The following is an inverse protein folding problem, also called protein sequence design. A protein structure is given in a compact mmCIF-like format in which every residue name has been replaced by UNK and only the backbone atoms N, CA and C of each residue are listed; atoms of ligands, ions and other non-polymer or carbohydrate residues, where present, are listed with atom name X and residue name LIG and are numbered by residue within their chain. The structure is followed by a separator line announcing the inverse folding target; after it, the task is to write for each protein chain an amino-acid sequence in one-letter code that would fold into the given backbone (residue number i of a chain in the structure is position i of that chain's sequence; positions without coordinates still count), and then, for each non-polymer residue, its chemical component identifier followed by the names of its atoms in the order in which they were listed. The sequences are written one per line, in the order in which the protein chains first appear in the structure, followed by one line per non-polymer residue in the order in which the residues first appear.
data_IF_256907441180
#
_entry.id   IF_256907441180
#
_cell.length_a   1.000
_cell.length_b   1.000
_cell.length_c   1.000
_cell.angle_alpha   90.00
_cell.angle_beta   90.00
_cell.angle_gamma   90.00
#
_symmetry.space_group_name_H-M   'P 1'
#
loop_
_entity.id
_entity.type
_entity.pdbx_description
1 polymer ?
#
# COMPACT_ATOMS: atom_id res chain seq x y z
N UNK A 1 20.84 -8.74 3.17
CA UNK A 1 20.09 -7.22 2.65
C UNK A 1 21.10 -6.57 3.42
N UNK A 2 20.89 -5.15 2.60
CA UNK A 2 21.16 -3.78 2.82
C UNK A 2 19.99 -3.00 3.68
N UNK A 3 20.17 -2.31 4.70
CA UNK A 3 19.02 -1.34 5.18
C UNK A 3 19.57 0.11 5.02
N UNK A 4 18.88 1.00 4.06
CA UNK A 4 19.26 2.55 4.09
C UNK A 4 18.05 3.37 4.48
N UNK A 5 18.41 4.53 5.06
CA UNK A 5 17.58 5.49 5.47
C UNK A 5 17.89 6.53 4.54
N UNK A 6 17.50 6.89 3.67
CA UNK A 6 17.78 7.75 2.48
C UNK A 6 16.71 8.93 2.63
N UNK A 7 17.70 10.35 2.82
CA UNK A 7 16.78 11.85 2.69
C UNK A 7 16.72 11.94 1.18
N UNK A 8 15.87 12.60 0.70
CA UNK A 8 16.48 13.26 -0.51
C UNK A 8 14.87 14.44 -0.42
N UNK A 9 15.28 15.66 -1.50
CA UNK A 9 14.42 15.94 -2.17
C UNK A 9 13.39 16.10 -2.99
N UNK A 10 12.36 16.14 -2.46
CA UNK A 10 11.26 15.49 -3.42
C UNK A 10 11.31 16.89 -4.41
N UNK A 11 10.75 17.06 -5.86
CA UNK A 11 10.17 18.09 -6.54
C UNK A 11 9.11 18.27 -6.52
N UNK A 12 8.73 17.13 -6.22
CA UNK A 12 6.75 17.23 -6.29
C UNK A 12 6.21 17.77 -4.83
N UNK A 13 6.68 17.21 -3.53
CA UNK A 13 6.80 17.99 -2.52
C UNK A 13 7.36 19.44 -1.75
N UNK A 14 8.34 19.77 -2.72
CA UNK A 14 9.03 20.74 -2.55
C UNK A 14 9.50 21.20 -1.43
N UNK A 15 9.84 19.67 -0.82
CA UNK A 15 10.65 19.72 0.43
C UNK A 15 11.45 18.26 0.62
N UNK A 16 12.21 18.54 1.81
CA UNK A 16 13.26 16.70 1.88
C UNK A 16 12.10 15.73 2.69
N UNK A 17 12.40 14.78 2.45
CA UNK A 17 11.34 13.61 2.65
C UNK A 17 12.35 12.13 2.94
N UNK A 18 11.82 11.26 3.23
CA UNK A 18 12.60 10.25 3.88
C UNK A 18 12.06 8.78 3.12
N UNK A 19 12.85 8.07 2.69
CA UNK A 19 12.37 6.60 2.51
C UNK A 19 13.17 5.55 3.25
N UNK A 20 12.56 4.14 3.83
CA UNK A 20 13.37 3.04 4.33
C UNK A 20 13.67 2.85 3.11
N UNK A 21 14.27 1.77 2.72
CA UNK A 21 15.29 1.12 1.34
C UNK A 21 15.53 -0.50 2.06
N UNK A 22 15.09 -1.54 1.37
CA UNK A 22 16.13 -2.94 2.16
C UNK A 22 16.31 -3.72 0.74
N UNK A 23 17.35 -3.49 0.66
CA UNK A 23 17.48 -4.23 -0.53
C UNK A 23 18.58 -5.36 -0.74
N UNK A 24 18.42 -6.12 -1.77
CA UNK A 24 18.55 -7.41 -1.48
C UNK A 24 20.19 -7.73 -2.18
N UNK A 25 20.63 -8.37 -0.84
CA UNK A 25 22.19 -8.85 -1.17
C UNK A 25 22.68 -10.39 -0.87
N UNK A 26 23.14 -10.68 -1.99
CA UNK A 26 23.77 -12.15 -1.89
C UNK A 26 24.66 -12.34 -0.57
N UNK A 27 23.83 -12.84 0.28
CA UNK A 27 24.60 -13.69 1.68
C UNK A 27 24.05 -14.56 2.22
N UNK A 28 25.86 -15.42 2.84
CA UNK A 28 25.30 -16.53 3.72
C UNK A 28 25.72 -16.26 4.93
N UNK A 29 25.04 -16.48 5.94
CA UNK A 29 25.36 -16.33 7.54
C UNK A 29 24.20 -17.48 8.15
N UNK A 30 24.62 -17.25 9.58
CA UNK A 30 24.16 -18.17 10.20
C UNK A 30 22.28 -17.86 10.55
N UNK A 31 21.50 -18.94 9.87
CA UNK A 31 20.32 -18.61 9.81
C UNK A 31 19.36 -17.65 9.12
N UNK A 32 20.20 -16.97 8.17
CA UNK A 32 19.76 -16.01 6.88
C UNK A 32 20.87 -16.63 5.51
N UNK A 33 19.51 -16.65 4.78
CA UNK A 33 19.54 -16.73 3.13
C UNK A 33 19.34 -15.73 2.47
N UNK A 34 20.01 -14.91 1.79
CA UNK A 34 20.03 -13.53 1.07
C UNK A 34 20.00 -14.54 -0.01
N UNK A 35 18.96 -13.71 -1.00
CA UNK A 35 19.24 -14.03 -2.86
C UNK A 35 19.07 -13.27 -2.90
N UNK A 36 20.00 -12.45 -4.30
CA UNK A 36 20.46 -11.96 -5.43
C UNK A 36 19.80 -12.75 -7.11
N UNK A 37 18.89 -11.47 -7.38
CA UNK A 37 18.42 -11.87 -8.58
C UNK A 37 19.29 -11.64 -9.56
N UNK A 38 19.83 -12.05 -10.43
CA UNK A 38 20.98 -11.83 -11.26
C UNK A 38 21.23 -9.92 -12.23
N UNK A 39 19.32 -10.17 -12.42
CA UNK A 39 19.55 -8.90 -13.53
C UNK A 39 18.80 -7.69 -13.00
N UNK A 40 17.72 -8.18 -12.32
CA UNK A 40 16.48 -6.73 -11.67
C UNK A 40 16.71 -7.32 -10.15
N UNK A 41 15.77 -6.37 -9.70
CA UNK A 41 15.19 -6.74 -7.76
C UNK A 41 13.66 -6.37 -8.37
N UNK A 42 13.13 -7.64 -8.05
CA UNK A 42 11.52 -6.95 -7.88
C UNK A 42 11.04 -6.37 -7.22
N UNK A 43 10.21 -5.54 -7.14
CA UNK A 43 10.15 -4.23 -5.61
C UNK A 43 8.61 -4.53 -5.07
N UNK A 44 8.73 -4.26 -3.89
CA UNK A 44 7.56 -3.97 -2.98
C UNK A 44 7.47 -2.57 -2.26
N UNK A 45 6.37 -1.84 -2.66
CA UNK A 45 5.97 -0.52 -2.13
C UNK A 45 5.53 -0.92 -0.89
N UNK A 46 5.74 -0.30 0.31
CA UNK A 46 5.61 -1.05 1.52
C UNK A 46 4.60 0.27 2.49
N UNK A 47 3.33 0.28 2.47
CA UNK A 47 2.74 1.85 2.85
C UNK A 47 2.45 1.72 4.49
N UNK A 48 2.34 2.74 4.91
CA UNK A 48 2.47 2.69 6.22
C UNK A 48 1.18 3.40 6.33
N UNK A 49 0.95 2.97 7.74
CA UNK A 49 -0.76 3.44 8.25
C UNK A 49 -0.49 4.95 8.78
N UNK A 50 -1.88 5.57 8.97
CA UNK A 50 -2.48 6.61 9.92
C UNK A 50 -1.60 6.65 10.91
N UNK A 51 -0.70 7.94 11.54
CA UNK A 51 0.19 8.08 12.45
C UNK A 51 1.88 7.95 12.15
N UNK A 52 1.60 6.59 11.49
CA UNK A 52 2.64 6.00 11.32
C UNK A 52 4.19 6.98 10.42
N UNK A 53 5.16 6.57 10.42
CA UNK A 53 5.98 6.97 9.61
C UNK A 53 7.09 5.73 8.34
N UNK A 54 7.65 6.04 7.45
CA UNK A 54 8.41 5.30 7.22
C UNK A 54 9.42 3.83 7.38
N UNK A 55 9.55 4.01 9.25
CA UNK A 55 9.97 2.87 9.60
C UNK A 55 9.29 2.09 10.19
N UNK A 56 8.04 2.63 10.43
CA UNK A 56 7.32 1.59 11.42
C UNK A 56 7.37 0.13 10.51
N UNK A 57 7.00 -0.19 9.26
CA UNK A 57 7.33 -1.59 9.25
C UNK A 57 8.63 -2.27 9.43
N UNK A 58 10.34 -1.69 9.49
CA UNK A 58 10.75 -2.20 9.92
C UNK A 58 10.92 -2.32 11.50
N UNK A 59 10.34 -1.82 12.24
CA UNK A 59 10.30 -1.93 13.90
C UNK A 59 9.27 -2.73 13.85
N UNK A 60 8.21 -2.81 13.45
CA UNK A 60 7.54 -3.99 13.94
C UNK A 60 6.59 -5.51 13.66
N UNK A 61 7.85 -5.27 12.81
CA UNK A 61 7.87 -6.79 11.85
C UNK A 61 8.90 -7.38 11.15
N UNK A 62 9.26 -8.68 10.80
CA UNK A 62 10.22 -9.38 10.46
C UNK A 62 10.27 -8.79 8.75
N UNK A 63 10.19 -7.55 8.50
CA UNK A 63 9.82 -7.74 7.03
C UNK A 63 11.29 -8.20 6.40
N UNK A 64 12.85 -7.68 6.60
CA UNK A 64 13.88 -7.83 6.11
C UNK A 64 14.31 -9.16 6.12
N UNK A 65 13.52 -9.87 6.97
CA UNK A 65 14.11 -11.50 7.08
C UNK A 65 13.02 -12.18 5.96
N UNK A 66 11.71 -12.06 6.02
CA UNK A 66 10.65 -11.96 5.00
C UNK A 66 11.37 -11.36 3.76
N UNK A 67 11.87 -10.31 3.28
CA UNK A 67 12.31 -10.30 1.67
C UNK A 67 13.54 -10.88 1.47
N UNK A 68 14.43 -11.09 2.03
CA UNK A 68 15.70 -12.09 1.81
C UNK A 68 15.25 -12.92 1.04
N UNK A 69 15.04 -14.19 1.18
CA UNK A 69 14.83 -15.25 0.61
C UNK A 69 14.54 -15.68 -0.91
N UNK A 70 13.15 -13.83 -0.96
CA UNK A 70 12.71 -13.65 -1.98
C UNK A 70 13.54 -12.87 -3.20
N UNK A 71 14.69 -12.27 -2.60
CA UNK A 71 15.36 -11.04 -3.27
C UNK A 71 14.60 -10.20 -3.53
N UNK A 72 13.78 -10.04 -3.10
CA UNK A 72 12.39 -8.59 -3.11
C UNK A 72 13.60 -7.32 -2.44
N UNK A 73 13.26 -6.17 -3.07
CA UNK A 73 13.65 -4.35 -2.82
C UNK A 73 11.85 -4.23 -1.87
N UNK A 74 12.45 -3.54 -0.99
CA UNK A 74 11.12 -3.18 -0.29
C UNK A 74 11.43 -1.58 -0.19
N UNK A 75 10.61 -0.66 -0.45
CA UNK A 75 10.54 0.40 -0.40
C UNK A 75 9.72 0.88 0.75
N UNK A 76 9.93 1.38 1.65
CA UNK A 76 9.41 2.34 2.72
C UNK A 76 8.71 4.03 2.79
N UNK A 77 7.78 4.59 1.63
CA UNK A 77 7.92 5.91 2.04
C UNK A 77 7.14 6.79 3.13
N UNK A 78 7.50 7.63 3.33
CA UNK A 78 6.94 8.89 4.08
C UNK A 78 5.88 9.73 3.31
N UNK A 79 4.47 9.39 3.74
CA UNK A 79 3.65 10.45 3.16
C UNK A 79 2.67 11.28 4.08
N UNK A 80 2.66 10.74 5.48
CA UNK A 80 2.45 11.73 6.89
C UNK A 80 0.86 11.08 6.66
N UNK A 81 -0.42 12.11 6.97
CA UNK A 81 -1.24 11.84 6.85
C UNK A 81 -2.65 11.77 5.53
N UNK A 82 -1.90 11.84 4.31
CA UNK A 82 -1.77 12.65 3.26
C UNK A 82 -3.09 11.53 2.75
N UNK A 83 -3.64 9.69 3.42
CA UNK A 83 -3.60 8.87 2.79
C UNK A 83 -3.33 8.85 0.79
N UNK A 84 -2.61 9.10 0.50
CA UNK A 84 -1.56 8.76 -0.72
C UNK A 84 -2.56 9.50 -1.51
N UNK A 85 -3.08 10.45 -1.08
CA UNK A 85 -3.52 11.42 -1.95
C UNK A 85 -3.28 13.02 -2.55
N UNK A 86 -3.60 13.32 -3.24
CA UNK A 86 -2.56 14.68 -3.62
C UNK A 86 -3.73 15.47 -2.72
N UNK A 87 -3.16 16.64 -1.86
CA UNK A 87 -4.31 17.15 -0.81
C UNK A 87 -5.02 18.51 -1.22
N UNK A 88 -5.87 18.46 -0.99
CA UNK A 88 -6.48 19.96 -1.49
C UNK A 88 -6.53 21.06 -0.59
N UNK A 89 -5.73 21.05 0.37
CA UNK A 89 -5.04 21.93 1.18
C UNK A 89 -3.50 21.66 2.08
N UNK A 90 -2.71 21.34 1.08
CA UNK A 90 -1.58 20.39 1.79
C UNK A 90 -0.64 19.86 0.08
N UNK A 91 0.37 18.99 0.55
CA UNK A 91 1.25 18.76 -0.46
C UNK A 91 0.69 17.55 -1.35
N UNK A 92 1.15 17.18 -2.70
CA UNK A 92 0.92 16.52 -3.35
C UNK A 92 1.26 14.86 -3.43
N UNK A 93 1.02 14.07 -2.59
CA UNK A 93 1.11 13.33 -2.05
C UNK A 93 0.82 12.05 -2.89
N UNK A 94 -0.01 11.76 -3.67
CA UNK A 94 0.04 11.43 -5.18
C UNK A 94 0.69 10.89 -6.13
N UNK A 95 1.08 12.48 -6.68
CA UNK A 95 2.15 12.73 -7.71
C UNK A 95 3.48 11.94 -7.11
N UNK A 96 3.78 12.91 -5.44
CA UNK A 96 5.36 12.07 -5.38
C UNK A 96 4.87 10.61 -5.08
N UNK A 97 4.17 9.54 -4.74
CA UNK A 97 4.12 8.35 -4.78
C UNK A 97 4.22 7.66 -6.35
N UNK A 98 3.43 8.24 -6.71
CA UNK A 98 3.16 7.54 -8.33
C UNK A 98 4.23 8.13 -9.34
N UNK A 99 4.92 8.97 -9.19
CA UNK A 99 5.87 9.80 -10.53
C UNK A 99 6.91 9.89 -9.64
N UNK A 100 7.39 11.11 -9.06
CA UNK A 100 8.75 11.29 -8.21
C UNK A 100 9.14 10.29 -7.64
N UNK A 101 8.79 9.99 -6.54
CA UNK A 101 9.48 8.68 -5.82
C UNK A 101 9.92 7.84 -7.00
N UNK A 102 9.03 6.68 -7.74
CA UNK A 102 9.63 5.49 -8.53
C UNK A 102 10.68 6.54 -9.75
N UNK A 103 10.68 7.70 -10.24
CA UNK A 103 11.78 7.88 -10.85
C UNK A 103 13.00 8.43 -10.07
N UNK A 104 12.59 8.97 -9.43
CA UNK A 104 14.27 9.19 -7.96
C UNK A 104 15.07 7.85 -7.38
N UNK A 105 13.95 6.68 -7.26
CA UNK A 105 14.47 5.43 -6.83
C UNK A 105 15.11 4.81 -7.86
N UNK A 106 14.55 4.60 -8.95
CA UNK A 106 15.17 3.59 -10.31
C UNK A 106 16.35 4.57 -10.69
N UNK A 107 16.34 5.93 -10.58
CA UNK A 107 17.90 6.50 -10.90
C UNK A 107 18.87 6.42 -9.35
N UNK A 108 18.43 5.95 -8.40
CA UNK A 108 20.09 5.80 -7.42
C UNK A 108 19.46 4.30 -7.39
N UNK A 109 19.20 3.28 -7.96
CA UNK A 109 19.18 1.67 -7.65
C UNK A 109 18.39 1.65 -9.10
N UNK A 110 19.69 1.21 -10.09
CA UNK A 110 19.76 0.74 -11.09
C UNK A 110 19.06 -0.87 -11.87
N UNK A 111 19.49 -1.20 -10.31
CA UNK A 111 18.30 -3.09 -10.75
C UNK A 111 17.32 -3.17 -10.10
N UNK A 112 16.74 -1.92 -9.75
CA UNK A 112 15.46 -2.14 -9.70
C UNK A 112 14.46 -2.05 -10.59
N UNK A 113 13.45 -3.65 -10.68
CA UNK A 113 12.77 -3.86 -11.89
C UNK A 113 11.90 -2.29 -12.32
N UNK A 114 11.60 -2.10 -13.38
CA UNK A 114 10.33 -1.38 -14.13
C UNK A 114 9.58 -2.18 -14.34
N UNK A 115 9.91 -3.71 -14.30
CA UNK A 115 8.72 -4.53 -14.92
C UNK A 115 7.27 -4.30 -13.84
N UNK A 116 6.19 -4.12 -14.36
CA UNK A 116 4.88 -4.62 -13.84
C UNK A 116 4.66 -5.70 -13.29
N UNK A 117 4.96 -6.77 -13.91
CA UNK A 117 5.33 -8.08 -12.86
C UNK A 117 6.20 -8.12 -11.63
N UNK A 118 6.83 -7.12 -11.98
CA UNK A 118 8.11 -7.13 -10.35
C UNK A 118 7.84 -6.40 -10.12
N UNK A 119 6.17 -5.14 -9.82
CA UNK A 119 6.44 -4.63 -8.53
C UNK A 119 4.87 -4.43 -7.92
N UNK A 120 5.10 -4.52 -6.87
CA UNK A 120 3.66 -4.55 -5.88
C UNK A 120 3.76 -3.88 -4.96
N UNK A 121 2.46 -3.40 -4.72
CA UNK A 121 1.90 -2.78 -3.54
C UNK A 121 1.29 -2.72 -2.76
N UNK A 122 1.65 -2.69 -1.46
CA UNK A 122 0.90 -3.30 0.15
C UNK A 122 0.84 -2.69 1.05
N UNK A 123 -0.05 -2.36 1.44
CA UNK A 123 0.15 -1.59 3.04
C UNK A 123 -1.02 -1.84 4.30
N UNK A 124 -1.37 -1.02 4.87
CA UNK A 124 -2.19 -1.46 5.98
C UNK A 124 -2.84 -0.34 6.59
N UNK A 125 -4.02 -0.54 6.88
CA UNK A 125 -5.32 0.64 7.53
C UNK A 125 -5.11 1.94 6.67
N UNK A 126 -4.59 3.08 6.66
CA UNK A 126 -4.51 3.81 5.49
C UNK A 126 -3.63 3.62 4.21
N UNK A 127 -2.78 3.35 4.34
CA UNK A 127 -1.95 1.95 3.30
C UNK A 127 -2.33 1.45 2.90
N UNK A 128 -3.10 0.96 3.16
CA UNK A 128 -4.13 -0.47 2.49
C UNK A 128 -4.92 0.49 1.41
N UNK A 129 -5.63 1.25 1.97
CA UNK A 129 -6.38 2.50 1.35
C UNK A 129 -5.39 3.01 0.23
N UNK A 130 -4.35 3.64 0.97
CA UNK A 130 -3.10 3.80 -0.21
C UNK A 130 -2.98 2.64 -1.35
N UNK A 131 -2.67 1.85 -0.92
CA UNK A 131 -2.36 0.97 -2.06
C UNK A 131 -3.35 0.25 -3.20
N UNK A 132 -4.70 0.28 -2.59
CA UNK A 132 -5.63 0.48 -3.70
C UNK A 132 -5.97 1.50 -4.46
N UNK A 133 -5.57 2.65 -3.85
CA UNK A 133 -5.43 4.37 -4.29
C UNK A 133 -4.50 4.29 -5.50
N UNK A 134 -3.57 3.94 -4.98
CA UNK A 134 -2.51 4.21 -6.26
C UNK A 134 -1.99 2.94 -7.21
N UNK A 135 -2.57 1.94 -6.62
CA UNK A 135 -2.46 0.59 -7.75
C UNK A 135 -3.83 0.50 -8.98
N UNK A 136 -4.63 1.25 -8.44
CA UNK A 136 -5.87 0.93 -9.55
C UNK A 136 -5.97 2.44 -10.26
N UNK A 137 -5.42 3.57 -9.57
CA UNK A 137 -4.85 4.52 -10.81
C UNK A 137 -3.79 4.38 -11.45
N UNK A 138 -2.59 3.25 -11.86
CA UNK A 138 -1.99 3.44 -12.21
C UNK A 138 -2.00 1.61 -12.31
N UNK A 139 -3.08 0.76 -13.13
CA UNK A 139 -2.95 -0.52 -13.30
C UNK A 139 -1.84 -1.00 -14.31
N UNK A 140 -0.84 -0.41 -14.74
CA UNK A 140 0.21 -0.37 -16.20
C UNK A 140 1.28 -0.68 -15.07
N UNK A 141 1.52 -0.26 -13.74
CA UNK A 141 2.51 -0.34 -13.07
C UNK A 141 2.70 -1.37 -11.96
N UNK A 142 2.00 -2.22 -11.53
CA UNK A 142 1.88 -2.45 -10.58
C UNK A 142 1.04 -4.41 -10.80
N UNK A 143 1.76 -5.43 -10.62
CA UNK A 143 1.44 -6.55 -10.69
C UNK A 143 0.23 -7.20 -9.64
N UNK A 144 0.35 -6.93 -8.26
CA UNK A 144 -0.26 -7.07 -7.50
C UNK A 144 -0.67 -5.79 -6.25
N UNK A 145 -1.38 -5.82 -5.72
CA UNK A 145 -1.66 -4.84 -4.70
C UNK A 145 -2.33 -5.95 -3.54
N UNK A 146 -1.94 -5.56 -2.54
CA UNK A 146 -1.91 -6.06 -0.89
C UNK A 146 -2.76 -4.74 -0.34
N UNK A 147 -4.17 -5.39 0.39
CA UNK A 147 -4.67 -4.21 1.42
C UNK A 147 -4.88 -5.11 2.65
N UNK A 148 -4.40 -4.79 3.41
CA UNK A 148 -4.29 -5.57 5.17
C UNK A 148 -5.32 -4.21 5.65
N UNK A 149 -6.36 -4.98 6.42
CA UNK A 149 -7.35 -4.11 7.64
C UNK A 149 -7.30 -2.21 7.13
N UNK A 150 -7.77 -2.50 5.37
CA UNK A 150 -7.96 -1.17 4.91
C UNK A 150 -9.30 -0.19 5.76
N UNK A 151 -8.57 0.97 5.63
CA UNK A 151 -9.08 2.09 5.94
C UNK A 151 -9.07 3.81 5.59
N UNK A 152 -9.49 4.27 5.78
CA UNK A 152 -9.26 5.98 5.43
C UNK A 152 -9.74 5.74 3.85
N UNK A 153 -10.60 5.42 3.23
CA UNK A 153 -11.13 5.30 2.01
C UNK A 153 -12.56 5.98 2.25
N UNK A 154 -12.75 6.69 1.31
CA UNK A 154 -13.84 7.66 1.01
C UNK A 154 -15.05 6.79 -0.11
N UNK A 155 -16.45 6.82 0.44
CA UNK A 155 -16.83 7.46 1.43
C UNK A 155 -17.37 6.30 2.44
N UNK A 156 -16.38 5.38 2.88
CA UNK A 156 -16.94 4.08 3.50
C UNK A 156 -16.84 4.92 5.20
N UNK A 157 -15.86 6.11 5.91
CA UNK A 157 -15.86 6.28 6.89
C UNK A 157 -16.68 6.23 8.00
N UNK A 158 -17.99 5.99 7.83
CA UNK A 158 -19.37 6.45 8.57
C UNK A 158 -19.45 4.92 9.11
N UNK A 159 -19.16 4.24 8.04
CA UNK A 159 -19.67 2.43 8.53
C UNK A 159 -18.08 2.51 9.78
N UNK A 160 -17.18 2.52 10.48
CA UNK A 160 -16.67 2.22 11.25
C UNK A 160 -16.16 3.10 12.58
N UNK A 161 -16.65 4.67 12.38
CA UNK A 161 -16.64 5.63 13.03
C UNK A 161 -17.53 5.79 14.24
N UNK A 162 -17.50 5.60 15.15
CA UNK A 162 -18.50 6.21 16.14
C UNK A 162 -18.61 7.57 16.09
N UNK A 163 -19.80 7.96 16.02
CA UNK A 163 -20.74 9.25 16.05
C UNK A 163 -20.45 10.02 17.28
N UNK A 164 -19.62 9.47 18.04
CA UNK A 164 -19.75 9.97 19.28
C UNK A 164 -18.24 10.97 19.30
N UNK A 165 -18.64 12.27 19.20
CA UNK A 165 -17.81 13.51 19.55
C UNK A 165 -16.75 13.89 19.45
N UNK A 166 -15.29 13.05 19.02
CA UNK A 166 -14.08 13.20 19.43
C UNK A 166 -13.63 13.52 17.94
N UNK A 167 -13.81 13.49 17.38
CA UNK A 167 -13.42 13.66 15.87
C UNK A 167 -12.80 14.84 15.01
N UNK A 168 -12.46 15.92 15.71
CA UNK A 168 -12.08 17.39 15.14
C UNK A 168 -10.70 16.74 13.77
N UNK A 169 -9.72 15.67 14.96
CA UNK A 169 -9.04 15.36 14.07
C UNK A 169 -9.13 14.92 12.97
N UNK A 170 -10.14 14.10 12.67
CA UNK A 170 -10.52 12.95 11.15
C UNK A 170 -11.41 14.26 10.35
N UNK A 171 -11.77 15.17 11.00
CA UNK A 171 -12.93 16.25 9.92
C UNK A 171 -11.97 17.02 9.72
N UNK A 172 -10.59 17.80 10.27
CA UNK A 172 -9.57 18.06 9.82
C UNK A 172 -8.88 17.71 8.82
N UNK A 173 -8.30 16.24 8.90
CA UNK A 173 -7.40 15.71 7.99
C UNK A 173 -8.66 15.50 6.72
N UNK A 174 -9.81 14.86 6.98
CA UNK A 174 -10.72 15.31 5.37
C UNK A 174 -10.73 16.51 5.00
N UNK A 175 -11.01 17.49 5.84
CA UNK A 175 -10.77 19.33 5.10
C UNK A 175 -9.31 19.28 4.33
N UNK A 176 -8.50 19.17 4.81
CA UNK A 176 -7.38 19.28 4.31
C UNK A 176 -6.81 18.56 3.01
N UNK A 177 -7.63 16.77 3.07
CA UNK A 177 -7.53 16.04 2.08
C UNK A 177 -7.72 16.62 1.34
N UNK A 178 -9.71 16.51 0.85
CA UNK A 178 -10.60 16.17 0.10
C UNK A 178 -11.39 18.23 0.37
N UNK A 179 -10.98 18.63 0.97
CA UNK A 179 -11.71 20.10 0.86
C UNK A 179 -13.18 20.07 1.58
N UNK A 180 -13.17 18.93 2.03
CA UNK A 180 -15.19 18.66 2.82
C UNK A 180 -14.29 17.75 4.25
N UNK A 181 -15.06 18.11 5.35
CA UNK A 181 -14.94 17.27 6.72
C UNK A 181 -16.03 16.14 6.43
N UNK A 182 -16.69 16.22 5.41
CA UNK A 182 -17.67 14.93 5.07
C UNK A 182 -17.50 14.37 3.90
N UNK A 183 -16.50 12.85 4.44
CA UNK A 183 -16.38 11.89 3.82
C UNK A 183 -17.51 11.30 2.85
N UNK A 184 -18.64 11.02 3.51
CA UNK A 184 -19.89 10.18 2.64
C UNK A 184 -20.14 11.52 1.23
N UNK A 185 -19.89 12.80 1.77
CA UNK A 185 -20.37 13.62 0.49
C UNK A 185 -19.04 13.51 -0.66
N UNK A 186 -18.33 12.49 -0.81
CA UNK A 186 -17.28 12.27 -1.52
C UNK A 186 -18.11 10.85 -2.44
N UNK A 187 -19.10 10.10 -2.35
CA UNK A 187 -19.98 9.71 -2.97
C UNK A 187 -20.24 10.00 -4.62
N UNK A 188 -19.63 9.05 -5.69
CA UNK A 188 -19.87 9.30 -7.00
C UNK A 188 -18.44 10.34 -7.53
N UNK A 189 -17.59 11.20 -6.49
CA UNK A 189 -17.11 11.46 -7.24
C UNK A 189 -15.26 11.11 -7.65
N UNK A 190 -14.19 11.82 -7.94
CA UNK A 190 -13.54 11.31 -8.50
C UNK A 190 -12.64 10.69 -6.96
N UNK A 191 -12.98 10.70 -5.67
CA UNK A 191 -12.52 9.97 -4.47
C UNK A 191 -13.37 8.93 -4.30
N UNK A 192 -14.19 8.79 -4.90
CA UNK A 192 -14.42 7.31 -4.42
C UNK A 192 -14.35 6.36 -4.30
N UNK A 193 -13.66 5.64 -3.78
CA UNK A 193 -12.73 4.38 -3.80
C UNK A 193 -13.52 3.19 -4.65
N UNK A 194 -15.04 2.88 -4.78
CA UNK A 194 -16.11 1.96 -4.91
C UNK A 194 -16.48 1.71 -6.19
N UNK A 195 -16.53 3.53 -6.72
CA UNK A 195 -16.54 3.71 -7.95
C UNK A 195 -15.31 3.75 -8.81
N UNK A 196 -13.92 3.85 -8.21
CA UNK A 196 -12.36 3.73 -8.72
C UNK A 196 -11.88 1.87 -9.01
N UNK A 197 -12.77 0.71 -8.26
CA UNK A 197 -12.80 0.09 -8.78
C UNK A 197 -12.98 -0.40 -9.42
N UNK A 198 -14.87 -0.17 -9.94
CA UNK A 198 -15.81 -0.02 -11.01
C UNK A 198 -15.11 0.27 -12.22
N UNK A 199 -14.94 1.66 -11.97
CA UNK A 199 -14.43 2.42 -13.45
C UNK A 199 -12.83 1.63 -14.01
N UNK A 200 -11.80 1.27 -12.87
CA UNK A 200 -10.59 0.39 -13.47
C UNK A 200 -10.90 -0.74 -14.60
N UNK A 201 -11.93 -1.30 -13.87
CA UNK A 201 -12.43 -2.86 -14.55
C UNK A 201 -12.71 -2.24 -15.87
N UNK A 202 -13.60 -1.31 -16.03
CA UNK A 202 -13.89 -1.04 -17.40
C UNK A 202 -12.92 -0.33 -18.40
N UNK A 203 -12.02 0.14 -17.92
CA UNK A 203 -11.40 1.07 -18.88
C UNK A 203 -10.29 0.35 -18.91
N UNK A 204 -9.76 -0.75 -18.36
CA UNK A 204 -8.42 -1.51 -18.55
C UNK A 204 -8.78 -2.94 -18.88
N UNK A 205 -7.71 -3.56 -19.74
CA UNK A 205 -7.46 -4.77 -20.34
C UNK A 205 -6.64 -5.35 -19.16
N UNK A 206 -5.78 -4.30 -18.95
CA UNK A 206 -4.73 -5.62 -17.62
C UNK A 206 -4.71 -4.98 -16.33
N UNK A 207 -4.99 -5.60 -15.59
CA UNK A 207 -5.89 -5.27 -14.12
C UNK A 207 -4.79 -5.87 -13.32
N UNK A 208 -3.95 -5.83 -11.84
CA UNK A 208 -3.19 -6.15 -11.19
C UNK A 208 -4.38 -6.97 -10.29
N UNK A 209 -3.54 -8.30 -9.57
CA UNK A 209 -4.34 -9.00 -9.24
C UNK A 209 -4.30 -8.24 -7.47
N UNK A 210 -5.58 -8.57 -6.96
CA UNK A 210 -6.12 -7.97 -5.36
C UNK A 210 -5.76 -9.04 -4.55
N UNK A 211 -5.22 -8.85 -3.38
CA UNK A 211 -4.85 -9.36 -2.40
C UNK A 211 -5.76 -8.67 -1.18
N UNK A 212 -6.56 -9.15 -0.52
CA UNK A 212 -7.48 -8.11 0.59
C UNK A 212 -7.31 -8.96 1.60
N UNK A 213 -6.90 -8.76 3.03
CA UNK A 213 -6.88 -9.62 4.07
C UNK A 213 -7.68 -8.63 5.40
N UNK A 214 -8.68 -9.08 6.57
CA UNK A 214 -9.42 -8.26 7.23
C UNK A 214 -9.13 -9.42 8.44
N UNK A 215 -9.06 -8.78 9.37
CA UNK A 215 -9.28 -9.21 10.91
C UNK A 215 -10.91 -9.44 11.20
N UNK A 216 -11.12 -10.29 11.70
CA UNK A 216 -12.94 -10.58 12.00
C UNK A 216 -13.07 -9.58 12.61
N UNK A 217 -12.50 -9.18 13.96
CA UNK A 217 -12.91 -8.54 15.03
C UNK A 217 -12.11 -7.13 14.96
N UNK A 218 -11.53 -6.45 13.82
CA UNK A 218 -11.57 -5.37 13.26
C UNK A 218 -12.57 -4.44 13.36
N UNK A 219 -12.26 -3.26 13.71
CA UNK A 219 -13.65 -2.02 13.46
C UNK A 219 -13.59 -1.70 12.15
N UNK A 220 -12.76 -2.01 11.36
CA UNK A 220 -13.12 -1.51 9.70
C UNK A 220 -13.60 -3.04 9.22
N UNK A 221 -14.02 -3.70 9.99
CA UNK A 221 -14.65 -4.95 8.84
C UNK A 221 -16.07 -4.47 8.46
N UNK A 222 -16.57 -3.93 8.39
CA UNK A 222 -17.62 -3.24 7.47
C UNK A 222 -17.02 -2.45 6.43
N UNK A 223 -16.33 -1.85 6.27
CA UNK A 223 -15.38 -1.29 5.42
C UNK A 223 -14.84 -2.54 4.47
N UNK A 224 -14.63 -3.67 5.09
CA UNK A 224 -13.53 -4.25 4.31
C UNK A 224 -14.86 -5.40 3.37
N UNK A 225 -15.90 -5.24 4.07
CA UNK A 225 -16.91 -6.37 3.69
C UNK A 225 -17.84 -5.09 2.28
N UNK A 226 -17.60 -4.00 2.07
CA UNK A 226 -18.01 -3.34 1.24
C UNK A 226 -17.21 -3.12 -0.04
N UNK A 227 -15.49 -3.41 -0.10
CA UNK A 227 -15.33 -3.22 -0.80
C UNK A 227 -14.71 -4.30 -1.29
N UNK A 228 -15.11 -5.93 -0.52
CA UNK A 228 -15.20 -7.64 -1.01
C UNK A 228 -16.48 -7.36 -2.07
N UNK A 229 -17.45 -6.86 -1.54
CA UNK A 229 -18.72 -6.66 -2.33
C UNK A 229 -18.60 -6.12 -3.59
N UNK A 230 -17.93 -4.94 -3.75
CA UNK A 230 -17.96 -4.27 -4.72
C UNK A 230 -16.89 -4.96 -5.80
N UNK A 231 -15.89 -5.75 -5.23
CA UNK A 231 -14.90 -6.49 -6.46
C UNK A 231 -15.57 -7.66 -6.92
N UNK A 232 -16.32 -8.79 -5.51
CA UNK A 232 -17.18 -9.92 -6.40
C UNK A 232 -18.58 -9.65 -7.40
N UNK A 233 -18.47 -8.17 -7.21
CA UNK A 233 -19.98 -7.74 -8.00
C UNK A 233 -19.71 -7.88 -9.78
N UNK A 234 -18.03 -7.28 -9.92
CA UNK A 234 -17.20 -7.07 -10.99
C UNK A 234 -17.58 -8.62 -12.09
N UNK A 235 -18.27 -8.65 -12.71
CA UNK A 235 -18.02 -10.06 -14.03
C UNK A 235 -16.98 -10.29 -14.19
N UNK A 236 -16.46 -12.42 -14.06
CA UNK A 236 -15.42 -12.54 -14.34
C UNK A 236 -14.46 -12.37 -13.83
N UNK A 237 -14.22 -11.87 -12.27
CA UNK A 237 -13.17 -11.35 -11.98
C UNK A 237 -11.77 -10.97 -12.36
N UNK A 238 -11.95 -9.87 -12.83
CA UNK A 238 -11.03 -9.68 -13.86
C UNK A 238 -9.47 -9.27 -13.09
N UNK A 239 -9.38 -8.81 -11.79
CA UNK A 239 -8.58 -8.93 -11.23
C UNK A 239 -8.34 -9.69 -10.20
N UNK A 240 -8.23 -10.85 -10.39
CA UNK A 240 -8.40 -12.13 -9.82
C UNK A 240 -8.51 -11.86 -8.04
N UNK A 241 -9.12 -11.31 -8.10
CA UNK A 241 -9.48 -10.71 -6.60
C UNK A 241 -9.67 -12.19 -5.13
N UNK A 242 -8.98 -12.05 -4.16
CA UNK A 242 -8.82 -12.84 -3.27
C UNK A 242 -8.80 -12.13 -2.08
N UNK A 243 -9.96 -12.94 -1.09
CA UNK A 243 -10.05 -12.18 0.23
C UNK A 243 -9.60 -12.90 1.16
N UNK A 244 -9.27 -12.72 2.03
CA UNK A 244 -8.94 -13.60 2.91
C UNK A 244 -9.34 -13.12 4.61
N UNK A 245 -9.35 -13.45 5.41
CA UNK A 245 -9.63 -13.07 6.89
C UNK A 245 -9.46 -14.14 8.15
N UNK A 246 -9.24 -14.14 9.10
CA UNK A 246 -8.85 -14.30 10.23
C UNK A 246 -9.39 -13.68 11.61
N UNK A 247 -8.75 -13.87 12.77
CA UNK A 247 -8.72 -13.17 13.80
C UNK A 247 -7.95 -12.30 14.02
N UNK A 248 -8.55 -11.61 14.60
CA UNK A 248 -7.69 -10.14 14.61
C UNK A 248 -8.05 -8.96 15.36
N UNK A 249 -7.45 -8.23 15.58
CA UNK A 249 -8.06 -6.80 15.40
C UNK A 249 -7.11 -6.10 14.58
N UNK A 250 -7.13 -4.49 14.81
CA UNK A 250 -7.13 -3.50 14.21
C UNK A 250 -5.61 -3.01 14.62
N UNK A 251 -4.28 -4.30 14.04
CA UNK A 251 -3.49 -4.67 15.44
C UNK A 251 -1.90 -4.62 14.10
N UNK A 252 -0.82 -5.23 14.67
CA UNK A 252 0.47 -5.07 14.29
C UNK A 252 0.70 -6.82 14.02
N UNK A 253 0.19 -7.24 15.38
CA UNK A 253 0.08 -9.27 15.03
C UNK A 253 -0.32 -9.88 13.95
N UNK A 254 -1.69 -9.07 13.26
CA UNK A 254 -2.35 -9.56 12.12
C UNK A 254 -1.78 -8.92 11.11
N UNK A 255 -1.42 -7.58 10.86
CA UNK A 255 -0.28 -7.34 9.80
C UNK A 255 1.12 -7.97 9.31
N UNK A 256 1.61 -8.08 10.19
CA UNK A 256 3.17 -8.76 10.99
C UNK A 256 2.64 -10.74 9.80
N UNK A 257 1.70 -11.25 10.54
CA UNK A 257 1.53 -12.09 9.77
C UNK A 257 1.05 -12.54 8.28
N UNK A 258 -0.37 -11.17 8.15
CA UNK A 258 -0.76 -11.35 6.77
C UNK A 258 0.40 -10.88 5.85
N UNK A 259 1.21 -9.47 6.31
CA UNK A 259 2.27 -9.61 4.98
C UNK A 259 3.12 -10.73 4.48
N UNK A 260 3.40 -11.35 5.36
CA UNK A 260 4.27 -12.96 5.17
C UNK A 260 3.21 -13.83 4.34
N UNK A 261 1.89 -14.04 4.52
CA UNK A 261 1.04 -15.05 3.81
C UNK A 261 0.70 -14.22 2.07
N UNK A 262 0.79 -12.72 1.91
CA UNK A 262 0.88 -11.99 0.58
C UNK A 262 1.99 -12.32 0.39
N UNK A 263 3.42 -12.14 1.03
CA UNK A 263 4.66 -12.51 0.18
C UNK A 263 5.21 -13.82 -0.22
N UNK A 264 4.51 -15.08 0.24
CA UNK A 264 4.18 -16.48 -0.02
C UNK A 264 3.19 -16.37 -1.46
N UNK A 265 2.65 -15.85 -1.40
CA UNK A 265 1.62 -15.19 -3.22
C UNK A 265 2.44 -15.48 -3.99
N UNK A 266 3.35 -14.11 -3.59
CA UNK A 266 5.01 -13.88 -5.15
C UNK A 266 5.65 -15.11 -5.37
N UNK A 267 4.95 -15.89 -6.34
CA UNK A 267 6.07 -16.76 -6.80
C UNK A 267 7.15 -16.36 -7.48
N UNK A 268 7.84 -15.34 -6.44
CA UNK A 268 9.04 -15.47 -6.54
C UNK A 268 10.22 -16.33 -6.34
N UNK A 269 11.34 -16.64 -7.10
CA UNK A 269 11.91 -17.84 -7.12
C UNK A 269 12.90 -17.45 -6.32
N UNK A 270 12.83 -18.02 -5.16
CA UNK A 270 14.18 -17.86 -4.30
C UNK A 270 15.54 -18.81 -4.76
N UNK A 271 16.18 -17.73 -5.04
CA UNK A 271 17.63 -18.61 -5.79
C UNK A 271 18.05 -19.64 -4.44
N UNK A 272 18.00 -20.66 -4.98
CA UNK A 272 18.55 -22.11 -4.54
C UNK A 272 20.43 -21.63 -4.39
#
# INVERSE_FOLDING_TARGET
MALLHVNFHSKVLNMDTKIGVIMPQKMQGIGLAGSEQADSFPVLWLLHGRSDDYTIWMRRTSIERYAAPLGLMVIMPEVSYSRYINMKHGPRYYDYISKDLPEFCAKLFPKMSRKREDNYIAGLSMGGGGAMWVGLNNPDKYGRICMLSTGGVAPLEHLWRNKSGSDYMFKKCNEDIYGTSDSDSLAGTEYDILKLIQDTAKEHTVLPKIYHAMGTEDVRYPVAMEIKKTFENIPGNPYEYEYHEGPGVHEWVFWDEWIQHFLDTLALKGGN
#
